data_IF_659342156513
#
_entry.id   IF_659342156513
#
_cell.length_a   1.000
_cell.length_b   1.000
_cell.length_c   1.000
_cell.angle_alpha   90.00
_cell.angle_beta   90.00
_cell.angle_gamma   90.00
#
_symmetry.space_group_name_H-M   'P 1'
#
loop_
_entity.id
_entity.type
_entity.pdbx_description
1 polymer ?
#
# COMPACT_ATOMS: atom_id res chain seq x y z
N UNK A 1 -29.79 -31.77 -8.08
CA UNK A 1 -29.13 -30.85 -7.61
C UNK A 1 -27.23 -30.51 -7.83
N UNK A 2 -26.92 -31.50 -8.09
CA UNK A 2 -25.45 -31.79 -8.23
C UNK A 2 -24.78 -32.46 -9.47
N UNK A 3 -25.92 -32.94 -10.58
CA UNK A 3 -25.89 -32.77 -11.65
C UNK A 3 -26.26 -31.27 -12.32
N UNK A 4 -26.99 -30.41 -11.86
CA UNK A 4 -27.20 -29.17 -12.65
C UNK A 4 -26.12 -28.21 -12.65
N UNK A 5 -24.79 -28.74 -11.63
CA UNK A 5 -23.77 -28.49 -11.74
C UNK A 5 -23.14 -28.06 -13.33
N UNK A 6 -23.50 -29.10 -13.97
CA UNK A 6 -22.60 -29.88 -15.28
C UNK A 6 -23.43 -29.47 -16.49
N UNK A 7 -24.53 -28.84 -16.22
CA UNK A 7 -25.36 -28.55 -17.73
C UNK A 7 -25.00 -27.33 -18.20
N UNK A 8 -24.97 -27.63 -19.85
CA UNK A 8 -24.70 -26.91 -20.68
C UNK A 8 -24.81 -25.51 -20.80
N UNK A 9 -25.93 -24.94 -20.00
CA UNK A 9 -26.26 -23.59 -20.37
C UNK A 9 -24.98 -22.93 -18.52
N UNK A 10 -24.27 -23.89 -17.90
CA UNK A 10 -23.58 -23.31 -17.24
C UNK A 10 -21.88 -23.34 -17.63
N UNK A 11 -22.05 -23.54 -18.96
CA UNK A 11 -20.33 -23.68 -19.94
C UNK A 11 -20.74 -21.70 -20.74
N UNK A 12 -19.44 -21.80 -20.84
CA UNK A 12 -19.31 -20.40 -21.69
C UNK A 12 -19.82 -20.43 -22.80
N UNK A 13 -20.98 -19.34 -23.77
CA UNK A 13 -21.42 -19.33 -25.03
C UNK A 13 -19.96 -19.52 -25.99
N UNK A 14 -19.28 -19.76 -25.88
CA UNK A 14 -18.13 -19.56 -26.99
C UNK A 14 -17.56 -20.67 -27.05
N UNK A 15 -17.86 -21.62 -26.35
CA UNK A 15 -17.38 -23.09 -26.77
C UNK A 15 -18.10 -23.90 -26.23
N UNK A 16 -19.90 -23.72 -26.13
CA UNK A 16 -21.05 -24.81 -25.69
C UNK A 16 -20.88 -25.46 -26.89
N UNK A 17 -21.33 -25.02 -27.97
CA UNK A 17 -21.16 -25.90 -29.76
C UNK A 17 -20.23 -26.86 -29.73
N UNK A 18 -18.88 -26.84 -29.09
CA UNK A 18 -18.10 -27.98 -29.15
C UNK A 18 -17.77 -29.23 -27.71
N UNK A 19 -18.92 -29.10 -27.21
CA UNK A 19 -19.14 -29.28 -25.90
C UNK A 19 -19.41 -31.12 -26.19
N UNK A 20 -19.05 -32.49 -25.51
CA UNK A 20 -19.08 -33.59 -25.25
C UNK A 20 -19.64 -33.97 -24.81
N UNK A 21 -20.27 -35.06 -23.75
CA UNK A 21 -20.60 -35.41 -22.97
C UNK A 21 -19.80 -36.70 -22.34
N UNK A 22 -19.05 -37.06 -21.41
CA UNK A 22 -18.18 -37.98 -21.09
C UNK A 22 -18.73 -38.36 -19.65
N UNK A 23 -18.67 -39.61 -19.43
CA UNK A 23 -18.49 -40.45 -17.88
C UNK A 23 -17.45 -40.03 -17.55
N UNK A 24 -17.47 -40.01 -16.08
CA UNK A 24 -15.76 -39.94 -15.64
C UNK A 24 -15.96 -40.74 -15.26
N UNK A 25 -15.87 -41.54 -15.41
CA UNK A 25 -15.41 -43.41 -15.00
C UNK A 25 -13.96 -43.77 -16.28
N UNK A 26 -14.65 -42.66 -17.52
CA UNK A 26 -13.69 -42.84 -18.69
C UNK A 26 -12.57 -41.84 -18.74
N UNK A 27 -12.53 -40.99 -18.00
CA UNK A 27 -11.89 -39.72 -17.39
C UNK A 27 -9.94 -40.19 -17.00
N UNK A 28 -9.35 -39.86 -17.63
CA UNK A 28 -8.01 -40.33 -16.64
C UNK A 28 -7.08 -38.81 -16.40
N UNK A 29 -6.81 -39.09 -15.14
CA UNK A 29 -6.15 -37.89 -14.26
C UNK A 29 -4.65 -38.07 -14.33
N UNK A 30 -4.32 -36.58 -14.28
CA UNK A 30 -2.56 -37.05 -14.24
C UNK A 30 -2.34 -37.26 -12.86
N UNK A 31 -1.27 -37.91 -13.04
CA UNK A 31 -0.39 -38.51 -11.57
C UNK A 31 -0.20 -37.41 -10.57
N UNK A 32 -0.07 -36.06 -10.63
CA UNK A 32 -0.48 -34.59 -9.79
C UNK A 32 -1.82 -34.13 -9.34
N UNK A 33 -2.06 -34.49 -8.07
CA UNK A 33 -3.31 -34.18 -7.29
C UNK A 33 -2.85 -32.85 -6.85
N UNK A 34 -3.13 -32.04 -7.54
CA UNK A 34 -3.16 -30.52 -6.84
C UNK A 34 -4.42 -30.30 -5.65
N UNK A 35 -3.69 -29.92 -4.18
CA UNK A 35 -4.85 -29.61 -3.23
C UNK A 35 -5.95 -28.99 -4.20
N UNK A 36 -7.39 -29.08 -3.68
CA UNK A 36 -8.37 -28.55 -3.56
C UNK A 36 -8.42 -27.03 -3.95
N UNK A 37 -8.55 -26.35 -4.47
CA UNK A 37 -8.73 -25.28 -4.77
C UNK A 37 -10.21 -24.56 -4.38
N UNK A 38 -10.21 -23.72 -2.78
CA UNK A 38 -11.64 -24.12 -2.25
C UNK A 38 -12.21 -22.37 -2.76
N UNK A 39 -11.48 -22.24 -4.06
CA UNK A 39 -11.89 -20.42 -4.46
C UNK A 39 -13.54 -20.89 -5.66
N UNK A 40 -11.97 -22.34 -6.26
CA UNK A 40 -12.69 -23.00 -7.24
C UNK A 40 -13.88 -23.38 -7.14
N UNK A 41 -14.13 -24.37 -6.07
CA UNK A 41 -14.50 -25.45 -5.33
C UNK A 41 -16.23 -24.57 -5.03
N UNK A 42 -16.15 -23.37 -4.62
CA UNK A 42 -16.99 -22.47 -4.57
C UNK A 42 -17.95 -21.96 -5.78
N UNK A 43 -16.84 -21.51 -6.56
CA UNK A 43 -17.55 -20.99 -7.35
C UNK A 43 -18.18 -21.99 -8.22
N UNK A 44 -17.92 -23.91 -8.27
CA UNK A 44 -18.82 -24.57 -8.97
C UNK A 44 -20.12 -24.39 -8.31
N UNK A 45 -19.99 -24.51 -7.15
CA UNK A 45 -21.02 -24.67 -6.35
C UNK A 45 -22.39 -23.63 -6.07
N UNK A 46 -21.70 -22.68 -6.55
CA UNK A 46 -22.65 -21.37 -6.79
C UNK A 46 -23.07 -21.73 -8.40
N UNK A 47 -22.16 -21.55 -9.39
CA UNK A 47 -22.63 -20.80 -10.51
C UNK A 47 -22.34 -22.33 -11.57
N UNK A 48 -22.10 -23.66 -11.00
CA UNK A 48 -22.19 -24.72 -12.34
C UNK A 48 -20.71 -24.67 -13.11
N UNK A 49 -20.73 -25.51 -13.40
CA UNK A 49 -18.89 -25.59 -14.18
C UNK A 49 -19.36 -25.07 -15.70
N UNK A 50 -18.39 -23.65 -15.32
CA UNK A 50 -18.21 -22.67 -16.57
C UNK A 50 -17.20 -23.23 -17.84
N UNK A 51 -16.07 -23.45 -17.53
CA UNK A 51 -15.70 -23.84 -18.54
C UNK A 51 -15.38 -25.68 -18.68
N UNK A 52 -15.70 -26.45 -20.01
CA UNK A 52 -15.38 -27.73 -19.95
C UNK A 52 -14.38 -28.20 -19.95
N UNK A 53 -13.83 -29.49 -19.20
CA UNK A 53 -12.95 -30.38 -19.46
C UNK A 53 -12.09 -30.59 -20.94
N UNK A 54 -11.15 -30.12 -21.04
CA UNK A 54 -10.21 -30.92 -22.18
C UNK A 54 -9.86 -32.18 -21.98
N UNK A 55 -9.77 -32.94 -23.19
CA UNK A 55 -9.62 -34.04 -22.76
C UNK A 55 -8.95 -34.57 -24.39
N UNK A 56 -8.46 -35.47 -23.87
CA UNK A 56 -7.35 -36.28 -25.82
C UNK A 56 -7.73 -37.87 -25.68
N UNK A 57 -8.25 -38.12 -26.88
CA UNK A 57 -8.33 -39.34 -26.92
C UNK A 57 -7.09 -40.31 -27.45
N UNK A 58 -6.08 -40.66 -26.67
CA UNK A 58 -4.70 -41.51 -27.09
C UNK A 58 -4.42 -42.70 -27.44
N UNK A 59 -5.38 -43.39 -27.03
CA UNK A 59 -5.09 -44.92 -26.91
C UNK A 59 -6.82 -45.86 -27.21
N UNK A 60 -7.38 -45.33 -26.61
CA UNK A 60 -8.45 -46.65 -26.24
C UNK A 60 -9.97 -45.80 -26.91
N UNK A 61 -10.93 -46.63 -27.30
CA UNK A 61 -11.98 -46.10 -27.93
C UNK A 61 -12.82 -45.22 -26.54
N UNK A 62 -12.48 -45.68 -25.18
CA UNK A 62 -13.24 -45.31 -24.51
C UNK A 62 -12.79 -44.74 -23.37
N UNK A 63 -11.18 -44.19 -23.37
CA UNK A 63 -10.80 -43.86 -22.47
C UNK A 63 -9.90 -42.27 -22.99
N UNK A 64 -10.19 -41.39 -22.17
CA UNK A 64 -9.79 -40.04 -22.32
C UNK A 64 -9.01 -39.46 -21.63
N UNK A 65 -7.58 -38.62 -22.04
CA UNK A 65 -7.12 -38.18 -20.40
C UNK A 65 -7.30 -37.20 -20.50
N UNK A 66 -6.99 -36.28 -19.18
CA UNK A 66 -7.52 -34.94 -18.99
C UNK A 66 -6.30 -34.54 -19.40
N UNK A 67 -6.14 -33.37 -20.03
CA UNK A 67 -4.64 -32.37 -21.32
C UNK A 67 -5.45 -31.27 -19.99
N UNK A 68 -6.53 -30.70 -19.67
CA UNK A 68 -6.66 -29.25 -19.16
C UNK A 68 -8.27 -29.89 -18.04
N UNK A 69 -8.00 -28.81 -16.76
CA UNK A 69 -8.71 -28.96 -16.09
C UNK A 69 -8.91 -29.77 -14.80
N UNK A 70 -7.69 -30.20 -14.79
CA UNK A 70 -6.93 -31.09 -12.94
C UNK A 70 -7.86 -30.64 -12.30
N UNK A 71 -7.86 -29.33 -11.76
CA UNK A 71 -8.38 -28.75 -10.22
C UNK A 71 -9.36 -28.97 -10.20
N UNK A 72 -10.13 -28.59 -11.83
CA UNK A 72 -11.79 -28.54 -11.80
C UNK A 72 -12.49 -29.63 -11.76
N UNK A 73 -12.26 -31.30 -11.87
CA UNK A 73 -12.36 -32.22 -11.52
C UNK A 73 -11.76 -32.85 -10.32
N UNK A 74 -11.09 -32.38 -9.63
CA UNK A 74 -10.52 -32.50 -8.22
C UNK A 74 -11.83 -31.84 -7.32
N UNK A 75 -12.32 -30.99 -7.67
CA UNK A 75 -13.34 -30.37 -7.15
C UNK A 75 -14.58 -30.90 -7.33
N UNK A 76 -14.78 -31.13 -8.72
CA UNK A 76 -15.94 -32.41 -9.26
C UNK A 76 -16.14 -33.45 -7.94
N UNK A 77 -15.03 -34.08 -8.04
CA UNK A 77 -14.94 -35.30 -6.90
C UNK A 77 -15.08 -35.16 -5.85
N UNK A 78 -14.85 -33.57 -4.64
CA UNK A 78 -15.35 -33.11 -4.00
C UNK A 78 -16.17 -32.99 -3.52
N UNK A 79 -17.24 -32.85 -4.41
CA UNK A 79 -18.43 -32.27 -4.46
C UNK A 79 -19.22 -33.17 -4.89
N UNK A 80 -19.35 -34.11 -6.04
CA UNK A 80 -20.49 -34.84 -5.81
C UNK A 80 -20.07 -36.38 -5.74
N UNK A 81 -20.56 -37.12 -4.65
CA UNK A 81 -20.52 -38.64 -4.33
C UNK A 81 -20.70 -39.06 -5.65
N UNK A 82 -20.26 -40.32 -5.89
CA UNK A 82 -20.70 -40.93 -6.98
C UNK A 82 -20.99 -40.09 -8.51
N UNK A 83 -19.80 -39.48 -8.76
CA UNK A 83 -19.25 -38.89 -9.48
C UNK A 83 -19.00 -39.96 -11.30
N UNK A 84 -18.61 -41.34 -10.75
CA UNK A 84 -18.19 -42.31 -12.05
C UNK A 84 -19.11 -42.30 -12.99
N UNK A 85 -20.50 -42.30 -12.92
CA UNK A 85 -22.06 -42.61 -14.27
C UNK A 85 -22.02 -41.41 -14.31
N UNK A 86 -21.83 -40.29 -13.92
CA UNK A 86 -21.93 -38.61 -14.31
C UNK A 86 -21.20 -38.41 -15.72
N UNK A 87 -22.05 -37.74 -16.69
CA UNK A 87 -21.63 -37.17 -17.90
C UNK A 87 -20.53 -35.75 -17.62
N UNK A 88 -19.74 -35.95 -17.72
CA UNK A 88 -19.10 -34.58 -17.08
C UNK A 88 -18.81 -33.66 -18.84
N UNK A 89 -19.27 -31.99 -18.99
CA UNK A 89 -18.86 -32.17 -20.08
C UNK A 89 -17.52 -31.36 -20.70
N UNK A 90 -16.97 -31.70 -21.38
CA UNK A 90 -15.67 -31.95 -22.37
C UNK A 90 -15.63 -31.60 -23.58
N UNK A 91 -14.28 -30.92 -23.68
CA UNK A 91 -14.02 -30.99 -25.35
C UNK A 91 -12.71 -31.92 -25.72
N UNK A 92 -13.08 -32.43 -26.85
CA UNK A 92 -11.98 -33.64 -27.35
C UNK A 92 -11.49 -33.16 -28.28
N UNK A 93 -9.93 -32.80 -27.71
CA UNK A 93 -8.52 -31.66 -28.81
C UNK A 93 -8.16 -32.89 -29.64
N UNK A 94 -8.02 -32.48 -30.78
CA UNK A 94 -6.72 -33.42 -31.27
C UNK A 94 -5.35 -32.50 -31.01
N UNK A 95 -4.25 -33.78 -31.24
CA UNK A 95 -3.55 -33.03 -30.65
C UNK A 95 -2.87 -31.29 -31.03
N UNK A 96 -2.82 -31.44 -32.59
CA UNK A 96 -2.54 -29.93 -33.65
C UNK A 96 -3.49 -29.17 -32.61
N UNK A 97 -4.70 -29.07 -32.36
CA UNK A 97 -5.60 -28.01 -31.63
C UNK A 97 -4.98 -27.60 -30.35
N UNK A 98 -4.73 -28.99 -29.84
CA UNK A 98 -4.31 -28.70 -28.40
C UNK A 98 -2.74 -27.81 -28.18
N UNK A 99 -2.35 -28.30 -29.37
CA UNK A 99 -0.62 -27.78 -28.98
C UNK A 99 -0.67 -26.26 -29.26
N UNK A 100 -1.78 -25.94 -30.10
CA UNK A 100 -1.97 -24.30 -30.36
C UNK A 100 -2.41 -23.99 -29.55
N UNK A 101 -3.23 -24.42 -28.41
CA UNK A 101 -4.12 -23.06 -27.52
C UNK A 101 -2.78 -23.41 -26.23
N UNK A 102 -2.09 -24.47 -26.33
CA UNK A 102 -1.23 -24.79 -24.67
C UNK A 102 -0.36 -23.52 -25.59
N UNK A 103 0.03 -23.04 -26.89
CA UNK A 103 1.32 -22.02 -27.28
C UNK A 103 0.86 -20.90 -27.18
N UNK A 104 -1.05 -20.85 -27.37
CA UNK A 104 -1.28 -19.26 -27.24
C UNK A 104 -1.71 -19.65 -25.32
N UNK A 105 -1.56 -20.22 -24.91
CA UNK A 105 -2.00 -20.38 -23.36
C UNK A 105 -0.59 -19.73 -22.47
N UNK A 106 0.67 -20.40 -23.35
CA UNK A 106 1.97 -20.26 -22.36
C UNK A 106 2.45 -18.85 -23.11
N UNK A 107 1.95 -18.74 -24.19
CA UNK A 107 2.25 -17.22 -24.60
C UNK A 107 1.48 -15.95 -24.60
N UNK A 108 0.25 -16.55 -23.68
CA UNK A 108 -0.28 -15.34 -22.52
C UNK A 108 0.10 -15.41 -21.20
N UNK A 109 0.47 -16.69 -20.46
CA UNK A 109 1.42 -16.85 -19.34
C UNK A 109 2.45 -16.10 -19.50
N UNK A 110 3.16 -16.68 -20.54
CA UNK A 110 4.19 -15.28 -20.58
C UNK A 110 4.09 -13.97 -20.98
N UNK A 111 2.89 -13.48 -21.49
CA UNK A 111 2.45 -12.69 -21.40
C UNK A 111 2.37 -11.63 -20.00
N UNK A 112 1.41 -12.67 -19.40
CA UNK A 112 1.12 -12.45 -17.89
C UNK A 112 2.40 -12.88 -16.86
N UNK A 113 2.96 -13.74 -16.87
CA UNK A 113 4.49 -14.19 -15.74
C UNK A 113 5.35 -12.51 -16.58
N UNK A 114 5.57 -11.73 -18.10
CA UNK A 114 6.00 -10.79 -18.24
C UNK A 114 5.21 -9.07 -17.69
N UNK A 115 4.20 -9.77 -17.40
CA UNK A 115 3.16 -8.80 -16.53
C UNK A 115 3.93 -8.74 -15.46
N UNK A 116 4.77 -7.92 -15.08
CA UNK A 116 5.40 -7.30 -13.99
C UNK A 116 3.99 -7.01 -13.36
N UNK A 117 4.17 -7.94 -12.12
CA UNK A 117 3.15 -7.91 -10.73
C UNK A 117 3.06 -6.30 -10.25
N UNK A 118 2.66 -5.32 -10.93
CA UNK A 118 2.44 -4.02 -10.72
C UNK A 118 2.02 -3.93 -9.30
N UNK A 119 0.73 -4.85 -8.84
CA UNK A 119 0.35 -4.41 -7.17
C UNK A 119 1.77 -4.60 -6.10
N UNK A 120 2.84 -5.25 -6.78
CA UNK A 120 4.05 -5.04 -5.69
C UNK A 120 4.42 -3.65 -5.51
N UNK A 121 4.46 -3.17 -6.43
CA UNK A 121 4.71 -1.44 -6.59
C UNK A 121 3.68 -0.73 -5.75
N UNK A 122 2.36 -0.92 -5.55
CA UNK A 122 1.48 0.02 -4.92
C UNK A 122 1.87 0.58 -3.47
N UNK A 123 1.48 1.78 -3.04
CA UNK A 123 1.41 2.14 -1.64
C UNK A 123 3.20 2.82 -1.45
N UNK A 124 3.42 2.83 -0.18
CA UNK A 124 4.55 3.53 0.36
C UNK A 124 4.88 2.67 1.59
N UNK A 125 6.43 1.95 1.46
CA UNK A 125 7.09 1.43 2.57
C UNK A 125 8.34 1.29 2.46
N UNK A 126 8.55 1.51 3.85
CA UNK A 126 10.07 1.71 4.69
C UNK A 126 10.45 0.47 3.52
N UNK A 127 12.21 1.04 3.51
CA UNK A 127 12.97 -0.08 2.55
C UNK A 127 13.64 -0.75 3.62
N UNK A 128 13.35 -2.68 2.64
CA UNK A 128 14.04 -3.60 4.09
C UNK A 128 15.23 -3.49 4.33
N UNK A 129 15.94 -3.41 5.25
CA UNK A 129 17.42 -2.85 5.86
C UNK A 129 17.22 -3.81 7.06
N UNK A 130 19.19 -4.76 6.61
CA UNK A 130 19.28 -5.52 7.53
C UNK A 130 19.95 -4.71 9.38
N UNK A 131 20.48 -3.51 8.97
CA UNK A 131 21.19 -2.50 10.05
C UNK A 131 19.78 -2.15 10.54
N UNK A 132 18.98 -1.89 10.10
CA UNK A 132 17.61 -1.33 10.89
C UNK A 132 17.19 -2.79 11.43
N UNK A 133 17.04 -3.99 10.67
CA UNK A 133 16.78 -4.99 11.47
C UNK A 133 17.83 -5.93 12.39
N UNK A 134 18.96 -5.61 12.40
CA UNK A 134 19.95 -5.90 13.63
C UNK A 134 19.68 -5.23 14.91
N UNK A 135 19.45 -3.84 14.53
CA UNK A 135 19.28 -2.65 15.50
C UNK A 135 17.85 -3.09 16.14
N UNK A 136 16.72 -3.72 15.79
CA UNK A 136 15.79 -4.52 16.69
C UNK A 136 16.02 -5.38 17.31
N UNK A 137 17.20 -6.39 16.50
CA UNK A 137 17.51 -7.76 17.52
C UNK A 137 18.52 -7.73 18.76
N UNK A 138 18.35 -6.08 18.69
CA UNK A 138 19.77 -6.24 19.94
C UNK A 138 19.42 -5.02 21.04
N UNK A 139 17.32 -5.11 20.81
CA UNK A 139 16.45 -4.14 21.84
C UNK A 139 17.22 -5.09 23.20
N UNK A 140 17.48 -4.10 24.13
CA UNK A 140 17.86 -4.90 25.37
C UNK A 140 16.04 -5.10 26.18
N UNK A 141 15.74 -6.63 26.49
CA UNK A 141 14.72 -6.94 27.13
C UNK A 141 14.71 -5.83 28.22
N UNK A 142 15.95 -5.80 29.43
CA UNK A 142 15.90 -5.48 30.97
C UNK A 142 15.31 -3.67 30.78
N UNK A 143 16.05 -3.24 29.58
CA UNK A 143 15.78 -1.68 29.03
C UNK A 143 13.86 -1.73 29.09
N UNK A 144 13.36 -2.51 28.42
CA UNK A 144 12.18 -2.52 27.89
C UNK A 144 11.04 -2.66 28.92
N UNK A 145 11.24 -3.55 30.05
CA UNK A 145 11.16 -3.66 31.49
C UNK A 145 10.81 -2.18 32.38
N UNK A 146 12.29 -1.54 32.37
CA UNK A 146 12.15 -0.29 32.85
C UNK A 146 11.40 0.49 32.05
N UNK A 147 10.84 0.18 30.95
CA UNK A 147 10.22 1.77 30.42
C UNK A 147 8.63 1.34 31.06
N UNK A 148 8.06 -0.16 31.98
CA UNK A 148 6.98 0.24 31.94
C UNK A 148 7.10 -0.35 33.71
N UNK A 149 8.07 -0.14 34.53
CA UNK A 149 8.33 0.15 35.85
C UNK A 149 8.61 1.27 35.91
N UNK A 150 9.28 1.99 35.70
CA UNK A 150 9.93 3.43 36.43
C UNK A 150 8.85 4.62 36.05
N UNK A 151 8.67 5.71 36.78
CA UNK A 151 7.47 6.82 36.09
C UNK A 151 8.96 8.14 35.45
N UNK A 152 9.10 7.68 34.29
CA UNK A 152 10.09 8.17 33.32
C UNK A 152 9.13 8.93 32.36
N UNK A 153 9.28 9.94 31.96
CA UNK A 153 8.45 10.98 30.81
C UNK A 153 9.19 10.36 29.36
N UNK A 154 8.91 9.31 28.94
CA UNK A 154 9.19 8.93 27.41
C UNK A 154 8.57 9.96 26.15
N UNK A 155 7.56 11.05 26.42
CA UNK A 155 6.97 11.63 25.67
C UNK A 155 7.67 12.65 25.59
N UNK A 156 8.48 13.41 26.35
CA UNK A 156 8.87 14.67 26.41
C UNK A 156 10.86 13.97 25.81
N UNK A 157 11.58 12.85 26.06
CA UNK A 157 12.34 12.54 25.70
C UNK A 157 12.22 12.57 24.35
N UNK A 158 11.24 11.56 23.83
CA UNK A 158 11.24 11.68 22.41
C UNK A 158 11.07 12.93 21.49
N UNK A 159 10.15 14.06 22.17
CA UNK A 159 9.93 14.94 21.54
C UNK A 159 11.26 15.96 21.49
N UNK A 160 11.78 15.87 22.35
CA UNK A 160 13.66 16.68 22.57
C UNK A 160 14.03 16.05 21.50
N UNK A 161 14.38 14.94 21.63
CA UNK A 161 15.61 14.24 20.85
C UNK A 161 14.98 13.95 18.95
N UNK A 162 13.56 13.86 18.81
CA UNK A 162 12.97 14.06 17.27
C UNK A 162 13.25 15.83 16.72
N UNK A 163 12.99 16.71 17.85
CA UNK A 163 13.03 18.25 17.40
C UNK A 163 14.38 18.21 16.86
N UNK A 164 15.54 18.18 18.22
CA UNK A 164 16.92 17.81 17.46
C UNK A 164 17.40 17.26 16.09
N UNK A 165 17.18 16.22 15.69
CA UNK A 165 16.83 14.89 14.98
C UNK A 165 16.49 15.11 13.91
N UNK A 166 15.75 15.80 13.02
CA UNK A 166 14.62 16.27 12.34
C UNK A 166 15.14 17.92 11.82
N UNK A 167 15.72 18.40 12.52
CA UNK A 167 16.24 20.23 12.53
C UNK A 167 18.46 19.80 11.95
N UNK A 168 18.22 18.38 12.10
CA UNK A 168 20.26 17.56 12.24
C UNK A 168 19.91 17.54 10.46
N UNK A 169 18.77 17.57 10.27
CA UNK A 169 18.94 17.42 8.11
C UNK A 169 20.07 18.31 7.55
N UNK A 170 20.83 17.44 6.69
CA UNK A 170 21.68 17.98 5.45
C UNK A 170 21.02 18.29 4.42
N UNK A 171 19.85 17.40 3.95
CA UNK A 171 19.20 17.11 2.81
C UNK A 171 17.80 17.79 2.61
N UNK A 172 17.52 18.25 3.77
CA UNK A 172 16.48 19.15 4.00
C UNK A 172 15.71 20.24 4.92
N UNK A 173 15.34 20.79 4.70
CA UNK A 173 15.30 21.92 5.84
C UNK A 173 13.32 22.55 5.50
N UNK A 174 12.90 22.43 6.54
CA UNK A 174 11.91 23.51 7.09
C UNK A 174 12.11 24.62 8.12
N UNK A 175 11.92 25.68 7.59
CA UNK A 175 12.21 26.84 7.93
C UNK A 175 10.60 27.04 8.56
N UNK A 176 10.66 27.79 9.89
CA UNK A 176 9.63 28.14 10.69
C UNK A 176 9.27 27.29 11.98
N UNK A 177 9.50 26.20 11.87
CA UNK A 177 9.23 25.07 12.91
C UNK A 177 9.44 25.92 14.26
N UNK A 178 10.16 26.28 14.59
CA UNK A 178 9.93 27.31 15.56
C UNK A 178 8.91 28.10 16.20
N UNK A 179 7.85 28.71 15.35
CA UNK A 179 6.75 29.19 15.60
C UNK A 179 5.85 28.02 16.08
N UNK A 180 6.14 26.90 15.88
CA UNK A 180 5.20 25.50 16.53
C UNK A 180 5.48 25.39 17.48
N UNK A 181 5.63 25.78 18.64
CA UNK A 181 5.64 25.98 20.21
C UNK A 181 5.52 24.56 21.15
N UNK A 182 3.87 24.02 20.69
CA UNK A 182 3.34 22.89 21.01
C UNK A 182 4.00 21.39 20.52
N UNK A 183 4.68 20.72 20.70
CA UNK A 183 4.71 19.93 20.41
C UNK A 183 4.43 18.32 21.50
N UNK A 184 3.76 17.45 20.38
CA UNK A 184 3.15 16.64 20.49
C UNK A 184 3.73 14.87 20.39
N UNK A 185 3.87 14.15 20.97
CA UNK A 185 3.97 12.37 20.64
C UNK A 185 2.92 12.24 20.47
N UNK A 186 2.92 11.48 18.79
CA UNK A 186 1.82 11.24 18.33
C UNK A 186 2.19 9.28 17.73
N UNK A 187 0.68 9.05 17.74
CA UNK A 187 0.76 7.71 17.16
C UNK A 187 0.88 7.45 15.33
N UNK A 188 1.95 8.30 14.94
CA UNK A 188 2.13 8.50 13.69
C UNK A 188 0.96 9.43 12.94
N UNK A 189 1.36 9.70 11.90
CA UNK A 189 0.75 10.95 11.41
C UNK A 189 -1.03 11.27 10.87
N UNK A 190 -1.31 9.72 11.05
CA UNK A 190 -2.82 9.62 11.04
C UNK A 190 -3.95 9.91 12.68
N UNK A 191 -3.29 9.75 13.61
CA UNK A 191 -3.88 10.30 14.40
C UNK A 191 -3.81 12.05 14.46
N UNK A 192 -2.64 12.73 13.73
CA UNK A 192 -2.78 14.15 13.89
C UNK A 192 -4.07 14.58 12.82
N UNK A 193 -4.30 13.58 11.57
CA UNK A 193 -5.19 13.77 11.19
C UNK A 193 -6.75 13.71 11.28
N UNK A 194 -6.77 12.33 12.33
CA UNK A 194 -8.42 12.21 13.09
C UNK A 194 -8.54 13.37 14.38
N UNK A 195 -7.67 13.89 14.83
CA UNK A 195 -7.42 15.05 15.49
C UNK A 195 -7.78 16.15 14.73
N UNK A 196 -7.33 16.70 13.71
CA UNK A 196 -7.48 17.59 12.88
C UNK A 196 -8.60 17.58 12.15
N UNK A 197 -9.25 16.34 11.81
CA UNK A 197 -10.74 16.70 11.27
C UNK A 197 -12.10 16.94 12.03
N UNK A 198 -11.79 16.22 13.65
CA UNK A 198 -12.48 16.11 14.62
C UNK A 198 -12.92 17.98 15.02
N UNK A 199 -11.91 18.40 14.95
CA UNK A 199 -11.49 19.79 15.55
C UNK A 199 -12.74 21.02 14.11
N UNK A 200 -12.31 20.19 12.90
CA UNK A 200 -12.73 21.22 11.64
C UNK A 200 -14.13 20.18 11.00
N UNK A 201 -14.66 19.52 11.99
CA UNK A 201 -16.08 18.29 11.23
C UNK A 201 -17.01 19.53 10.39
N UNK A 202 -16.87 20.33 10.61
CA UNK A 202 -18.10 21.51 10.26
C UNK A 202 -18.06 21.92 8.99
N UNK A 203 -16.19 21.85 8.57
CA UNK A 203 -15.85 22.15 7.20
C UNK A 203 -15.94 20.87 6.05
N UNK A 204 -15.94 21.95 4.93
CA UNK A 204 -15.41 20.74 3.88
C UNK A 204 -14.01 20.18 3.60
N UNK A 205 -13.29 18.96 4.00
CA UNK A 205 -12.36 18.89 3.41
C UNK A 205 -11.65 18.83 2.27
N UNK A 206 -10.44 19.12 2.17
CA UNK A 206 -9.89 19.15 1.30
C UNK A 206 -8.39 18.10 0.81
N UNK A 207 -7.97 17.63 -0.29
CA UNK A 207 -6.49 17.51 -0.48
C UNK A 207 -6.70 17.55 -2.13
N UNK A 208 -5.16 16.97 -2.67
CA UNK A 208 -4.72 17.05 -3.87
C UNK A 208 -5.23 15.57 -4.31
N UNK A 209 -5.33 15.40 -5.68
CA UNK A 209 -5.42 14.10 -6.08
C UNK A 209 -3.97 13.43 -5.82
N UNK A 210 -3.73 12.38 -5.80
CA UNK A 210 -3.03 11.48 -5.52
C UNK A 210 -2.75 11.89 -3.97
N UNK A 211 -3.18 11.98 -3.16
CA UNK A 211 -3.04 12.10 -1.60
C UNK A 211 -3.03 10.81 -0.76
N UNK A 212 -2.41 10.60 0.43
CA UNK A 212 -3.04 9.65 1.25
C UNK A 212 -4.14 8.98 0.73
N UNK A 213 -4.47 7.42 0.50
CA UNK A 213 -6.07 7.27 0.64
C UNK A 213 -7.00 7.16 1.62
N UNK A 214 -6.38 7.36 2.94
CA UNK A 214 -6.96 7.35 3.84
C UNK A 214 -7.68 8.86 4.46
N UNK A 215 -7.56 9.83 3.63
CA UNK A 215 -8.36 10.95 3.83
C UNK A 215 -9.63 10.38 3.33
N UNK A 216 -9.40 10.23 2.09
CA UNK A 216 -10.79 9.88 0.66
C UNK A 216 -11.72 8.70 1.71
N UNK A 217 -11.26 7.98 2.71
CA UNK A 217 -11.89 6.59 3.13
C UNK A 217 -12.47 7.10 4.25
N UNK A 218 -11.57 8.09 4.93
CA UNK A 218 -12.57 8.65 6.47
C UNK A 218 -13.53 9.77 5.94
N UNK A 219 -13.35 10.54 5.41
CA UNK A 219 -13.94 11.61 4.63
C UNK A 219 -15.59 11.25 4.12
N UNK A 220 -15.23 9.52 3.58
CA UNK A 220 -16.54 9.23 2.98
C UNK A 220 -17.60 9.10 4.57
N UNK A 221 -17.27 9.45 5.19
CA UNK A 221 -18.11 9.11 6.03
C UNK A 221 -18.57 10.97 6.91
N UNK A 222 -17.84 11.85 6.38
CA UNK A 222 -18.09 12.99 6.60
C UNK A 222 -18.51 13.67 5.35
N UNK A 223 -19.49 14.00 5.09
CA UNK A 223 -20.59 14.34 4.12
C UNK A 223 -20.19 15.60 3.10
N UNK A 224 -19.08 15.98 3.38
CA UNK A 224 -18.49 17.53 2.93
C UNK A 224 -17.04 16.99 2.42
N UNK A 225 -16.47 16.67 1.48
CA UNK A 225 -15.04 16.57 1.24
C UNK A 225 -14.56 16.80 -0.90
N UNK A 226 -13.99 17.47 -0.98
CA UNK A 226 -13.77 17.50 -2.32
C UNK A 226 -12.35 17.64 -2.90
N UNK A 227 -11.83 16.95 -3.78
CA UNK A 227 -10.16 17.56 -4.45
C UNK A 227 -10.19 19.03 -4.55
N UNK A 228 -9.12 19.27 -4.05
CA UNK A 228 -8.53 20.89 -4.53
C UNK A 228 -8.43 21.00 -6.17
N UNK A 229 -8.30 19.80 -6.73
CA UNK A 229 -8.34 19.93 -8.38
C UNK A 229 -9.31 20.08 -9.02
N UNK A 230 -10.63 19.47 -8.65
CA UNK A 230 -11.36 19.30 -8.80
C UNK A 230 -13.04 20.83 -8.25
N UNK A 231 -12.24 21.98 -7.51
CA UNK A 231 -12.83 23.13 -7.06
C UNK A 231 -11.98 24.10 -6.03
N UNK A 232 -12.26 25.38 -6.28
CA UNK A 232 -11.62 26.66 -5.72
C UNK A 232 -11.76 26.09 -4.05
N UNK A 233 -10.78 26.69 -3.16
CA UNK A 233 -10.40 27.06 -2.01
C UNK A 233 -11.59 27.87 -1.24
N UNK A 234 -12.68 27.82 -0.45
CA UNK A 234 -13.09 28.54 0.14
C UNK A 234 -13.16 29.01 1.85
N UNK A 235 -13.57 29.82 2.22
CA UNK A 235 -13.03 29.87 3.69
C UNK A 235 -13.78 28.98 4.68
N UNK A 236 -15.16 27.72 3.86
CA UNK A 236 -15.71 26.45 4.81
C UNK A 236 -14.90 25.67 4.34
N UNK A 237 -13.25 25.58 3.82
CA UNK A 237 -13.02 24.41 3.55
C UNK A 237 -11.61 23.97 4.99
N UNK A 238 -11.26 22.79 4.98
CA UNK A 238 -9.97 22.82 5.78
C UNK A 238 -9.14 21.81 5.24
N UNK A 239 -7.87 22.02 5.14
CA UNK A 239 -7.08 21.57 4.00
C UNK A 239 -6.12 20.77 4.69
N UNK A 240 -5.76 19.45 4.02
CA UNK A 240 -4.43 18.55 4.15
C UNK A 240 -3.33 18.52 2.92
N UNK A 241 -1.84 19.11 3.57
CA UNK A 241 -1.19 19.04 2.20
C UNK A 241 -0.09 17.78 2.57
N UNK A 242 0.61 16.86 2.15
CA UNK A 242 1.54 16.37 2.20
C UNK A 242 3.07 17.17 1.57
N UNK A 243 4.14 16.92 2.16
CA UNK A 243 4.94 17.68 1.98
C UNK A 243 6.52 16.91 2.51
N UNK A 244 6.99 16.36 1.44
CA UNK A 244 6.56 16.21 0.04
C UNK A 244 5.88 15.65 -0.33
N UNK A 245 5.09 15.53 -1.16
CA UNK A 245 3.95 15.32 -2.04
C UNK A 245 4.11 14.20 -2.53
N UNK A 246 3.85 12.82 -2.12
CA UNK A 246 4.50 11.79 -2.79
C UNK A 246 4.04 11.23 -3.86
N UNK A 247 3.29 11.86 -4.74
CA UNK A 247 3.40 11.31 -6.25
C UNK A 247 4.52 12.18 -6.82
N UNK A 248 4.91 12.97 -6.56
CA UNK A 248 5.90 14.13 -7.09
C UNK A 248 7.38 13.59 -5.72
N UNK A 249 7.67 13.54 -4.78
CA UNK A 249 8.62 13.18 -3.90
C UNK A 249 9.25 14.43 -3.75
N UNK A 250 8.59 15.58 -3.75
CA UNK A 250 8.86 16.40 -3.71
C UNK A 250 7.78 18.09 -3.47
N UNK A 251 7.84 19.34 -3.36
CA UNK A 251 6.60 20.07 -3.16
C UNK A 251 5.28 19.94 -4.39
N UNK A 252 4.33 20.09 -4.10
CA UNK A 252 3.40 19.70 -4.84
C UNK A 252 3.17 21.36 -5.62
N UNK A 253 3.31 21.22 -6.59
CA UNK A 253 3.72 22.39 -8.19
C UNK A 253 2.52 23.42 -7.64
N UNK A 254 1.29 23.34 -6.89
CA UNK A 254 0.35 24.17 -6.29
C UNK A 254 0.48 24.46 -4.69
N UNK A 255 1.66 23.68 -4.35
CA UNK A 255 1.44 24.02 -2.87
C UNK A 255 1.37 25.74 -2.26
N UNK A 256 2.37 26.40 -2.85
CA UNK A 256 2.35 27.93 -2.27
C UNK A 256 1.10 28.56 -2.69
N UNK A 257 0.65 28.59 -4.35
CA UNK A 257 -0.80 29.00 -4.42
C UNK A 257 -1.86 28.54 -3.36
N UNK A 258 -2.05 27.78 -3.07
CA UNK A 258 -2.77 26.78 -2.21
C UNK A 258 -2.91 27.32 -0.96
N UNK A 259 -1.42 27.43 -0.37
CA UNK A 259 -1.75 27.97 1.06
C UNK A 259 -1.75 29.60 1.27
N UNK A 260 -0.94 30.08 0.36
CA UNK A 260 -1.42 31.31 -0.23
C UNK A 260 -2.74 32.10 -0.25
N UNK A 261 -3.72 31.01 -0.60
CA UNK A 261 -5.55 31.18 -0.75
C UNK A 261 -5.98 30.95 0.38
N UNK A 262 -5.33 29.62 1.29
CA UNK A 262 -5.74 29.63 2.65
C UNK A 262 -5.48 30.62 3.51
N UNK A 263 -3.77 31.15 3.64
CA UNK A 263 -3.83 32.34 4.04
C UNK A 263 -4.86 33.17 3.95
N UNK A 264 -4.90 34.17 3.11
CA UNK A 264 -5.64 35.00 2.27
C UNK A 264 -7.47 34.89 3.69
N UNK A 265 -8.13 33.52 3.14
CA UNK A 265 -9.13 33.00 3.63
C UNK A 265 -9.48 32.45 5.10
N UNK A 266 -8.05 32.52 5.51
CA UNK A 266 -8.28 31.79 7.00
C UNK A 266 -8.87 30.77 6.76
N UNK A 267 -8.20 29.59 5.83
CA UNK A 267 -8.53 28.44 5.79
C UNK A 267 -7.33 27.68 7.01
N UNK A 268 -7.95 26.96 8.12
CA UNK A 268 -6.92 25.78 8.52
C UNK A 268 -6.35 24.74 7.67
N UNK A 269 -5.29 24.87 7.81
CA UNK A 269 -4.07 23.51 6.96
C UNK A 269 -3.30 22.45 7.81
N UNK A 270 -3.28 21.77 7.53
CA UNK A 270 -2.66 20.33 8.25
C UNK A 270 -1.49 19.91 7.24
N UNK A 271 -0.34 19.79 7.60
CA UNK A 271 1.20 19.76 6.83
C UNK A 271 1.49 18.11 7.16
N UNK A 272 1.28 17.40 6.31
CA UNK A 272 1.88 15.79 6.44
C UNK A 272 3.33 15.13 6.32
N UNK A 273 4.11 15.43 7.04
CA UNK A 273 5.43 15.27 6.91
C UNK A 273 5.88 13.83 6.68
N UNK A 274 4.78 12.90 6.57
CA UNK A 274 4.95 11.42 6.68
C UNK A 274 6.71 10.75 5.79
N UNK A 275 6.56 11.38 4.68
CA UNK A 275 7.66 11.57 3.86
C UNK A 275 9.01 11.63 4.04
N UNK A 276 8.64 12.66 4.78
CA UNK A 276 9.78 13.39 5.08
C UNK A 276 11.64 13.23 5.57
N UNK A 277 11.85 12.32 5.90
CA UNK A 277 12.95 11.39 6.42
C UNK A 277 12.91 10.45 5.25
N UNK A 278 12.60 10.15 4.39
CA UNK A 278 12.59 9.52 3.23
C UNK A 278 13.24 10.64 1.61
N UNK A 279 13.17 11.94 2.15
CA UNK A 279 13.47 12.46 0.64
C UNK A 279 14.47 13.48 1.12
N UNK A 280 14.70 14.30 -0.20
CA UNK A 280 16.24 15.18 -0.49
C UNK A 280 15.50 15.73 -0.97
N UNK A 281 16.35 17.30 -1.17
CA UNK A 281 15.66 18.68 -1.47
C UNK A 281 14.58 19.62 -1.30
N UNK A 282 14.26 19.06 0.17
CA UNK A 282 13.23 20.22 0.23
C UNK A 282 13.49 21.41 0.96
N UNK A 283 13.11 22.37 0.72
CA UNK A 283 13.17 23.59 1.69
C UNK A 283 12.29 24.62 0.83
N UNK A 284 11.68 24.54 2.30
CA UNK A 284 10.12 25.99 2.72
C UNK A 284 10.23 26.29 3.91
N UNK A 285 9.29 27.14 3.46
CA UNK A 285 9.47 28.26 4.77
C UNK A 285 7.74 28.59 5.40
N UNK A 286 6.89 28.04 6.16
CA UNK A 286 6.13 27.83 6.86
C UNK A 286 6.11 29.22 7.90
N UNK A 287 7.15 29.83 7.71
CA UNK A 287 7.13 30.95 9.19
C UNK A 287 5.67 31.82 8.85
N UNK A 288 5.35 32.11 8.04
CA UNK A 288 4.50 33.56 7.59
C UNK A 288 2.91 32.86 7.28
N UNK A 289 2.65 31.46 7.61
CA UNK A 289 1.67 30.64 7.26
C UNK A 289 0.42 30.54 8.53
N UNK A 290 -0.27 31.54 8.83
CA UNK A 290 -0.69 31.00 9.99
C UNK A 290 -1.76 30.40 9.84
N UNK A 291 -2.03 30.16 8.88
CA UNK A 291 -3.13 29.24 8.70
C UNK A 291 -2.60 27.94 8.90
N UNK A 292 -1.19 27.56 8.76
CA UNK A 292 -0.82 26.29 8.88
C UNK A 292 -1.18 25.73 10.60
N UNK A 293 -1.78 25.50 10.81
CA UNK A 293 -2.03 24.97 12.35
C UNK A 293 -0.83 23.40 12.79
N UNK A 294 -0.89 22.80 12.32
CA UNK A 294 0.04 21.68 12.63
C UNK A 294 1.02 21.01 11.19
N UNK A 295 1.82 20.61 11.49
CA UNK A 295 2.91 19.71 11.00
C UNK A 295 3.35 18.61 11.35
N UNK A 296 2.77 17.42 10.99
CA UNK A 296 3.45 15.93 11.38
C UNK A 296 4.12 15.17 10.52
N UNK A 297 4.99 14.63 11.73
CA UNK A 297 5.67 13.57 11.58
C UNK A 297 5.55 12.09 11.68
N UNK A 298 5.91 11.59 10.70
CA UNK A 298 6.06 10.05 11.25
C UNK A 298 7.64 8.76 10.82
N UNK A 299 7.57 8.21 11.82
CA UNK A 299 9.01 7.45 11.88
C UNK A 299 8.77 6.51 10.64
N UNK A 300 7.43 5.67 10.25
CA UNK A 300 6.85 4.71 9.73
C UNK A 300 7.60 4.39 8.30
N UNK A 301 8.15 5.21 7.65
CA UNK A 301 8.57 5.41 6.48
C UNK A 301 9.93 5.25 6.27
N UNK A 302 10.67 5.63 7.23
CA UNK A 302 12.18 5.98 7.39
C UNK A 302 12.80 4.88 7.35
N UNK A 303 12.57 4.46 8.55
CA UNK A 303 12.80 3.10 8.98
C UNK A 303 11.99 1.94 8.95
N UNK A 304 12.72 0.27 8.88
CA UNK A 304 12.23 -0.86 8.73
C UNK A 304 11.46 -1.37 9.84
N UNK A 305 9.88 -1.67 9.19
CA UNK A 305 8.98 -2.07 10.41
C UNK A 305 8.98 -1.26 11.25
N UNK A 306 9.47 0.03 11.69
CA UNK A 306 9.12 1.45 12.18
C UNK A 306 7.50 1.51 12.42
N UNK A 307 7.06 1.32 11.12
CA UNK A 307 4.96 1.34 10.94
C UNK A 307 4.60 0.47 12.30
N UNK A 308 4.93 -0.75 12.39
CA UNK A 308 4.72 -0.64 14.00
C UNK A 308 4.43 -0.48 14.81
N UNK A 309 5.44 0.62 15.35
CA UNK A 309 5.95 1.15 16.68
C UNK A 309 4.57 2.25 16.64
N UNK A 310 4.32 2.50 15.62
CA UNK A 310 2.93 3.83 15.79
C UNK A 310 3.70 5.04 16.31
N UNK A 311 4.80 6.17 15.55
CA UNK A 311 6.07 6.99 16.16
C UNK A 311 5.28 7.73 15.28
N UNK A 312 5.19 9.17 16.02
CA UNK A 312 5.31 10.27 15.14
C UNK A 312 5.62 11.61 16.14
N UNK A 313 5.33 12.38 15.90
CA UNK A 313 5.79 13.82 16.13
C UNK A 313 4.28 14.65 15.30
N UNK A 314 3.81 15.39 16.23
CA UNK A 314 2.81 17.11 15.85
C UNK A 314 3.36 18.46 16.64
N UNK A 315 3.91 18.69 15.68
CA UNK A 315 4.12 20.70 15.84
C UNK A 315 3.02 21.12 15.53
N UNK A 316 2.36 21.65 16.57
CA UNK A 316 1.29 23.10 16.37
C UNK A 316 1.84 24.63 17.12
N UNK A 317 0.77 24.98 16.14
CA UNK A 317 1.29 26.78 16.60
C UNK A 317 0.47 27.09 17.97
N UNK A 318 -0.25 26.36 18.45
CA UNK A 318 -0.84 26.26 19.85
C UNK A 318 -1.42 25.53 20.57
N UNK A 319 -1.68 25.35 21.35
CA UNK A 319 -2.41 24.19 22.01
C UNK A 319 -3.75 24.28 21.71
N UNK A 320 -3.94 23.07 21.80
CA UNK A 320 -5.40 22.78 21.27
C UNK A 320 -6.27 21.78 21.84
N UNK A 321 -6.35 21.52 22.86
CA UNK A 321 -6.85 20.91 23.96
C UNK A 321 -7.56 19.77 24.16
N UNK A 322 -7.09 18.87 22.45
CA UNK A 322 -7.74 18.02 21.67
C UNK A 322 -7.15 16.40 22.81
N UNK A 323 -7.71 15.83 21.91
CA UNK A 323 -7.58 14.34 21.86
C UNK A 323 -5.80 13.84 22.21
N UNK A 324 -4.87 14.32 21.20
CA UNK A 324 -3.58 14.40 21.40
C UNK A 324 -2.57 14.92 22.73
N UNK A 325 -3.24 16.26 22.78
CA UNK A 325 -2.71 17.14 23.96
C UNK A 325 -2.96 16.36 25.40
N UNK A 326 -4.38 16.47 25.64
CA UNK A 326 -4.44 15.52 26.85
C UNK A 326 -3.35 14.16 26.85
N UNK A 327 -3.75 13.63 25.97
CA UNK A 327 -2.67 12.20 26.47
C UNK A 327 -1.54 12.38 26.44
N UNK A 328 -0.39 13.33 25.96
CA UNK A 328 0.43 13.88 26.11
C UNK A 328 0.22 14.54 27.79
N UNK A 329 -0.26 15.41 28.17
CA UNK A 329 -0.35 15.79 29.36
C UNK A 329 -0.74 14.84 30.39
N UNK A 330 -1.27 13.97 30.34
CA UNK A 330 -1.83 12.63 31.21
C UNK A 330 -0.75 11.44 31.35
N UNK A 331 0.08 11.73 30.42
CA UNK A 331 1.28 10.81 29.94
C UNK A 331 0.73 9.14 29.93
N UNK A 332 -0.43 9.14 28.65
CA UNK A 332 -1.41 8.36 28.06
C UNK A 332 -1.14 7.95 26.52
N UNK A 333 -0.08 7.64 26.40
CA UNK A 333 1.02 7.47 25.50
C UNK A 333 1.36 6.35 24.94
N UNK A 334 1.78 5.98 23.74
CA UNK A 334 2.56 4.73 23.89
C UNK A 334 3.98 4.66 24.30
N UNK A 335 4.66 4.68 25.36
CA UNK A 335 5.84 4.38 26.05
C UNK A 335 7.01 3.85 25.40
N UNK A 336 6.50 2.32 25.34
CA UNK A 336 6.95 1.33 24.57
C UNK A 336 7.78 1.85 22.88
N UNK A 337 7.14 2.60 22.83
CA UNK A 337 6.97 3.40 21.06
C UNK A 337 7.89 4.72 21.58
N UNK A 338 8.00 4.71 21.98
CA UNK A 338 8.30 6.62 22.49
C UNK A 338 9.57 6.01 22.92
N UNK A 339 10.08 5.25 23.90
CA UNK A 339 11.33 4.58 24.31
C UNK A 339 12.00 4.34 22.80
N UNK A 340 11.43 3.59 22.19
CA UNK A 340 12.46 2.66 20.64
C UNK A 340 12.46 3.56 19.44
N UNK A 341 11.15 4.73 19.75
CA UNK A 341 11.53 5.82 18.82
C UNK A 341 12.47 6.43 18.67
N UNK A 342 12.67 6.76 20.40
CA UNK A 342 14.32 7.59 20.70
C UNK A 342 14.88 6.71 20.32
N UNK A 343 15.57 6.00 20.51
CA UNK A 343 16.26 5.01 20.14
C UNK A 343 17.15 4.64 18.83
N UNK A 344 16.14 4.52 18.04
CA UNK A 344 16.18 4.74 16.38
C UNK A 344 16.72 6.47 16.03
N UNK A 345 16.43 7.58 16.57
CA UNK A 345 16.67 8.68 16.38
C UNK A 345 18.29 8.83 16.96
N UNK A 346 18.61 8.44 18.06
CA UNK A 346 20.25 8.07 18.47
C UNK A 346 20.59 7.74 17.98
N UNK A 347 20.22 6.22 17.45
CA UNK A 347 21.27 5.11 16.46
C UNK A 347 21.42 5.99 14.80
N UNK A 348 20.22 6.51 13.98
CA UNK A 348 20.26 6.49 12.77
C UNK A 348 20.07 8.02 12.39
N UNK A 349 20.92 8.51 11.95
CA UNK A 349 20.76 10.23 11.83
C UNK A 349 19.39 10.44 10.28
N UNK A 350 18.83 11.94 10.55
CA UNK A 350 17.85 11.98 9.85
C UNK A 350 17.64 11.64 8.67
N UNK A 351 18.53 11.36 7.63
CA UNK A 351 18.59 11.85 6.36
C UNK A 351 19.45 10.26 5.90
N UNK A 352 19.42 9.27 6.99
CA UNK A 352 19.94 7.56 6.78
C UNK A 352 18.89 7.17 5.38
N UNK A 353 17.98 7.24 5.26
CA UNK A 353 17.42 6.49 4.27
C UNK A 353 17.74 6.94 2.61
N UNK A 354 17.96 8.60 2.56
CA UNK A 354 18.54 8.45 1.32
C UNK A 354 19.95 8.11 1.17
N UNK A 355 20.63 8.97 2.23
CA UNK A 355 22.48 8.30 2.50
C UNK A 355 22.25 6.88 1.92
N UNK A 356 22.00 5.72 2.50
CA UNK A 356 21.68 4.86 2.48
C UNK A 356 21.83 3.68 0.88
N UNK A 357 20.57 4.40 0.46
CA UNK A 357 19.48 4.14 -0.64
C UNK A 357 20.05 4.45 -2.00
N UNK A 358 20.25 5.74 -1.91
CA UNK A 358 20.30 6.29 -3.37
C UNK A 358 20.83 5.83 -4.22
N UNK A 359 21.93 5.47 -3.96
CA UNK A 359 22.86 4.61 -5.53
C UNK A 359 21.87 2.99 -5.63
N UNK A 360 21.52 2.55 -4.66
CA UNK A 360 20.31 1.07 -5.32
C UNK A 360 19.35 1.66 -5.89
N UNK A 361 18.38 3.04 -5.61
CA UNK A 361 17.37 3.21 -6.44
C UNK A 361 17.68 4.17 -7.58
N UNK A 362 18.91 4.40 -8.15
CA UNK A 362 19.39 4.73 -9.33
C UNK A 362 19.69 3.99 -9.90
N UNK A 363 20.35 2.75 -9.50
CA UNK A 363 20.81 1.84 -10.73
C UNK A 363 19.65 0.99 -10.56
N UNK A 364 18.53 0.76 -9.59
CA UNK A 364 17.36 0.37 -10.25
C UNK A 364 16.33 0.81 -11.30
N UNK A 365 16.11 2.49 -11.00
CA UNK A 365 15.80 3.07 -12.02
C UNK A 365 16.98 2.83 -13.81
N UNK A 366 17.83 2.79 -13.63
CA UNK A 366 18.52 2.65 -15.03
C UNK A 366 18.27 1.59 -15.62
N UNK A 367 18.26 -0.03 -14.72
CA UNK A 367 17.85 -0.85 -15.10
C UNK A 367 16.65 -1.51 -15.92
N UNK A 368 15.73 -0.75 -15.14
CA UNK A 368 13.79 -0.91 -15.45
C UNK A 368 13.84 -0.08 -16.25
N UNK A 369 14.41 1.15 -16.92
CA UNK A 369 13.50 2.13 -17.76
C UNK A 369 12.52 3.24 -16.85
N UNK A 370 13.29 3.29 -15.32
CA UNK A 370 12.31 4.22 -14.53
C UNK A 370 13.18 5.85 -14.23
N UNK A 371 12.22 6.26 -14.45
CA UNK A 371 12.75 8.17 -13.74
C UNK A 371 12.93 7.82 -11.88
N UNK A 372 13.87 8.25 -11.30
CA UNK A 372 14.05 8.17 -9.74
C UNK A 372 13.22 9.44 -9.23
N UNK A 373 12.59 9.24 -8.41
CA UNK A 373 11.81 9.94 -7.24
C UNK A 373 12.92 10.67 -6.72
N UNK A 374 12.55 11.72 -5.42
CA UNK A 374 13.31 12.47 -4.35
C UNK A 374 13.32 12.22 -3.38
N UNK A 375 12.15 11.10 -3.32
CA UNK A 375 12.03 10.18 -2.52
C UNK A 375 12.42 8.74 -2.70
N UNK A 376 13.36 8.43 -1.95
CA UNK A 376 13.94 7.29 -2.16
C UNK A 376 13.65 5.83 -2.02
N UNK A 377 12.60 5.63 -2.11
CA UNK A 377 11.93 4.33 -2.15
C UNK A 377 10.47 4.27 -3.32
N UNK A 378 10.84 5.81 -3.99
CA UNK A 378 10.21 5.77 -4.89
C UNK A 378 10.73 5.94 -6.04
N UNK A 379 9.59 5.67 -7.74
CA UNK A 379 9.94 6.13 -8.98
C UNK A 379 8.63 6.13 -9.41
N UNK A 380 9.00 7.05 -11.47
CA UNK A 380 8.04 6.81 -11.82
C UNK A 380 8.11 6.32 -13.29
N UNK A 381 6.81 5.34 -13.31
CA UNK A 381 7.37 4.50 -15.04
C UNK A 381 6.47 5.09 -15.33
N UNK A 382 6.80 4.80 -16.96
CA UNK A 382 6.21 5.34 -18.39
C UNK A 382 4.90 4.80 -18.19
N UNK A 383 4.03 5.92 -19.12
CA UNK A 383 2.65 5.87 -19.22
C UNK A 383 2.63 4.51 -20.55
N UNK A 384 1.28 4.15 -19.84
CA UNK A 384 0.97 2.96 -20.58
C UNK A 384 1.06 1.72 -20.03
N UNK A 385 2.73 1.49 -19.68
CA UNK A 385 2.49 0.41 -18.38
C UNK A 385 2.33 0.41 -17.20
N UNK A 386 2.49 1.32 -16.56
CA UNK A 386 2.31 1.88 -15.52
C UNK A 386 0.83 2.40 -14.93
N UNK A 387 0.03 2.84 -16.04
CA UNK A 387 -1.18 3.69 -15.78
C UNK A 387 -2.09 2.98 -14.57
N UNK A 388 -2.35 1.83 -14.22
CA UNK A 388 -2.99 1.14 -13.07
C UNK A 388 -2.39 1.52 -11.68
N UNK A 389 -1.25 1.87 -11.66
CA UNK A 389 -0.56 3.06 -10.09
C UNK A 389 -0.54 4.77 -10.50
N UNK A 390 -1.60 5.12 -11.33
CA UNK A 390 -1.81 6.65 -11.45
C UNK A 390 -2.94 6.92 -10.39
N UNK A 391 -2.32 7.70 -9.24
CA UNK A 391 -3.61 8.05 -8.15
C UNK A 391 -4.01 8.91 -8.66
N UNK A 392 -4.05 9.78 -10.12
CA UNK A 392 -5.56 11.18 -10.42
C UNK A 392 -3.99 12.20 -10.47
N UNK A 393 -2.70 12.03 -10.54
CA UNK A 393 -1.56 12.88 -11.00
C UNK A 393 -1.32 12.83 -12.24
N UNK A 394 -0.18 13.34 -12.79
CA UNK A 394 0.38 13.10 -14.23
C UNK A 394 1.25 12.14 -13.70
N UNK A 395 1.36 11.69 -13.56
CA UNK A 395 3.00 10.51 -12.84
C UNK A 395 1.99 9.11 -12.35
N UNK A 396 2.90 8.11 -13.27
CA UNK A 396 2.57 6.41 -12.34
C UNK A 396 3.84 6.34 -10.96
N UNK A 397 3.63 6.53 -10.18
CA UNK A 397 3.95 6.47 -9.38
C UNK A 397 4.51 4.99 -8.86
N UNK A 398 5.91 4.18 -8.68
CA UNK A 398 6.15 2.97 -7.83
C UNK A 398 6.33 3.11 -6.65
N UNK A 399 6.39 1.77 -5.82
CA UNK A 399 7.17 2.21 -4.90
C UNK A 399 8.01 0.88 -4.97
N UNK A 400 9.40 1.09 -5.18
CA UNK A 400 10.43 0.20 -5.09
C UNK A 400 11.04 -0.38 -4.51
N UNK A 401 10.59 0.19 -3.08
CA UNK A 401 11.40 -0.11 -1.56
C UNK A 401 12.14 -1.47 -1.57
N UNK A 402 11.30 -2.81 -1.73
CA UNK A 402 11.46 -4.34 -1.67
C UNK A 402 12.83 -4.20 -2.64
N UNK A 403 12.58 -4.21 -4.00
CA UNK A 403 13.94 -4.07 -5.25
C UNK A 403 15.16 -3.51 -4.44
N UNK A 404 14.99 -2.39 -3.55
CA UNK A 404 16.60 -1.95 -3.41
C UNK A 404 16.98 -2.23 -1.88
N UNK A 405 15.67 -2.94 -1.35
CA UNK A 405 16.62 -3.19 -0.16
C UNK A 405 17.56 -4.36 -0.12
N UNK A 406 17.42 -4.64 1.26
CA UNK A 406 18.31 -5.54 1.65
C UNK A 406 17.57 -7.36 1.46
N UNK A 407 18.06 -8.40 1.07
CA UNK A 407 17.00 -9.28 1.14
C UNK A 407 17.16 -10.00 2.67
N UNK A 408 15.85 -9.52 3.80
CA UNK A 408 15.83 -9.28 5.03
C UNK A 408 15.18 -10.94 5.21
#
# INVERSE_FOLDING_TARGET
MKSELLLIDNIFEEVRDRVVYIKFKHLTLSEYKPKIDLYLRRNILEYGLKEPIYVTNNRHEDIFDVIDGNNRVNCLQDIISNIDELEIPCIVANYEAWNDKILLEVKKREKELYKMDISKFRGGRAIPDLQVKWFWGNVNVLELSNVLTYNTNYSKIFIDTFDKWIKGSKLNNIKGLDKYEHKSFTAGTSQTFDSFWMRHHDKRFRCFKGEFFYHKANWKKFHKWEYIDDKAISFNDAVVISFPFSDYGKEHPQMKNILDKCEELKVPVLIDCAYYVIAKDLDFDFSDYTCVEDITFSLSKGFYQANKLRVGMRYSRYFKDDNIDIMNEWDQINHLGAYLGTKLLEEFPSDYAMNRFRDSQLKYCEEHNLTPSDCVPFAFGQTGEYNDLNRGTDVNRLCIADQIGNKV
#
